data_IF_143670066181
#
_entry.id   IF_143670066181
#
_cell.length_a   1.000
_cell.length_b   1.000
_cell.length_c   1.000
_cell.angle_alpha   90.00
_cell.angle_beta   90.00
_cell.angle_gamma   90.00
#
_symmetry.space_group_name_H-M   'P 1'
#
loop_
_entity.id
_entity.type
_entity.pdbx_description
1 polymer ?
#
# COMPACT_ATOMS: atom_id res chain seq x y z
N UNK A 1 5.37 18.97 27.53
CA UNK A 1 4.56 17.89 27.76
C UNK A 1 4.66 17.14 26.47
N UNK A 2 5.70 16.33 26.74
CA UNK A 2 5.99 15.61 25.45
C UNK A 2 5.14 14.04 25.53
N UNK A 3 4.71 14.19 23.83
CA UNK A 3 3.57 13.49 23.91
C UNK A 3 4.58 12.55 22.90
N UNK A 4 3.90 10.64 22.85
CA UNK A 4 4.47 9.78 22.89
C UNK A 4 3.45 8.61 21.67
N UNK A 5 4.07 8.29 20.74
CA UNK A 5 4.13 7.11 19.68
C UNK A 5 4.28 6.31 19.78
N UNK A 6 3.89 4.98 19.92
CA UNK A 6 4.79 4.18 19.69
C UNK A 6 3.85 3.31 18.52
N UNK A 7 4.91 3.07 17.80
CA UNK A 7 4.19 1.60 16.74
C UNK A 7 4.43 0.71 17.56
N UNK A 8 3.21 -0.56 16.95
CA UNK A 8 3.05 -1.89 17.38
C UNK A 8 3.66 -2.00 15.46
N UNK A 9 4.64 -2.98 15.32
CA UNK A 9 4.16 -3.66 13.74
C UNK A 9 2.99 -4.28 13.78
N UNK A 10 2.98 -4.46 12.46
CA UNK A 10 1.91 -4.98 12.12
C UNK A 10 1.92 -6.06 10.37
N UNK A 11 1.90 -6.94 10.21
CA UNK A 11 2.65 -7.28 9.60
C UNK A 11 3.72 -7.49 8.54
N UNK A 12 3.87 -7.96 7.31
CA UNK A 12 5.47 -7.45 6.98
C UNK A 12 6.05 -6.21 6.36
N UNK A 13 7.17 -6.30 5.85
CA UNK A 13 7.39 -5.27 6.06
C UNK A 13 7.11 -3.75 4.95
N UNK A 14 6.40 -4.07 3.63
CA UNK A 14 5.51 -2.99 3.58
C UNK A 14 4.47 -2.21 4.23
N UNK A 15 3.53 -3.06 5.43
CA UNK A 15 2.86 -2.28 5.93
C UNK A 15 3.36 -1.66 7.11
N UNK A 16 4.82 -2.07 7.45
CA UNK A 16 5.39 -1.45 8.82
C UNK A 16 5.68 -0.42 8.00
N UNK A 17 6.26 0.05 6.82
CA UNK A 17 6.88 1.09 6.35
C UNK A 17 5.79 1.93 6.01
N UNK A 18 4.08 1.33 5.67
CA UNK A 18 3.36 2.36 6.04
C UNK A 18 2.81 2.83 7.53
N UNK A 19 3.04 2.14 8.57
CA UNK A 19 2.63 2.61 9.81
C UNK A 19 3.57 3.60 10.42
N UNK A 20 5.16 3.61 9.33
CA UNK A 20 6.02 4.43 9.79
C UNK A 20 5.67 5.75 9.42
N UNK A 21 5.12 5.96 8.20
CA UNK A 21 4.77 6.56 7.20
C UNK A 21 3.59 7.65 7.48
N UNK A 22 2.54 6.91 8.44
CA UNK A 22 1.83 7.54 9.14
C UNK A 22 2.23 8.09 10.36
N UNK A 23 2.87 7.37 11.07
CA UNK A 23 3.72 7.77 12.15
C UNK A 23 4.63 9.16 12.33
N UNK A 24 4.99 9.19 11.11
CA UNK A 24 6.02 10.27 10.18
C UNK A 24 5.38 11.71 10.04
N UNK A 25 4.23 11.42 9.28
CA UNK A 25 2.97 12.77 9.06
C UNK A 25 2.69 13.39 10.48
N UNK A 26 2.09 12.42 11.27
CA UNK A 26 1.64 12.68 12.53
C UNK A 26 2.53 13.37 12.99
N UNK A 27 4.40 13.31 13.63
CA UNK A 27 5.31 13.78 13.86
C UNK A 27 5.28 15.32 13.08
N UNK A 28 5.38 15.28 11.98
CA UNK A 28 5.17 16.68 10.88
C UNK A 28 4.08 17.74 11.58
N UNK A 29 2.87 16.81 11.60
CA UNK A 29 1.42 17.53 12.22
C UNK A 29 1.70 18.12 13.16
N UNK A 30 2.67 17.46 14.72
CA UNK A 30 2.68 17.82 15.85
C UNK A 30 4.16 17.77 16.25
N UNK A 31 4.38 18.92 16.58
CA UNK A 31 5.83 19.12 16.99
C UNK A 31 6.16 18.41 18.02
N UNK A 32 5.76 18.06 19.38
CA UNK A 32 5.89 17.85 20.59
C UNK A 32 5.71 16.32 20.55
N UNK A 33 6.07 15.59 19.50
CA UNK A 33 5.31 14.06 19.45
C UNK A 33 6.85 13.42 18.78
N UNK A 34 7.55 12.59 20.09
CA UNK A 34 8.51 11.66 19.88
C UNK A 34 7.61 10.45 19.21
N UNK A 35 8.49 9.54 18.21
CA UNK A 35 7.74 8.24 17.77
C UNK A 35 8.93 7.10 17.73
N UNK A 36 8.47 6.20 18.21
CA UNK A 36 9.47 5.16 18.41
C UNK A 36 8.47 3.62 18.03
N UNK A 37 9.39 2.19 18.39
CA UNK A 37 9.33 1.34 18.11
C UNK A 37 8.64 0.71 16.76
N UNK A 38 9.14 1.27 15.94
CA UNK A 38 9.59 1.19 14.32
C UNK A 38 10.99 0.34 14.27
N UNK A 39 11.09 -0.59 13.33
CA UNK A 39 12.12 -1.41 13.28
C UNK A 39 12.56 -1.59 11.63
N UNK A 40 12.81 -0.88 10.42
CA UNK A 40 13.12 -1.24 9.46
C UNK A 40 14.72 -0.97 9.25
N UNK A 41 15.20 -1.68 9.15
CA UNK A 41 16.91 -1.80 9.00
C UNK A 41 17.50 -1.21 7.85
N UNK A 42 16.46 -2.04 6.45
CA UNK A 42 16.84 -1.79 5.09
C UNK A 42 16.57 -0.45 4.33
N UNK A 43 16.17 0.31 5.74
CA UNK A 43 16.06 1.91 5.23
C UNK A 43 16.43 2.69 5.89
N UNK A 44 17.12 1.86 6.99
CA UNK A 44 18.16 2.79 8.04
C UNK A 44 16.90 3.55 8.87
N UNK A 45 16.01 2.84 9.08
CA UNK A 45 14.99 3.44 9.92
C UNK A 45 14.42 2.71 11.46
N UNK A 46 15.41 2.85 11.76
CA UNK A 46 15.17 2.36 13.63
C UNK A 46 15.09 2.88 14.67
N UNK A 47 14.10 2.49 15.75
CA UNK A 47 14.13 3.88 16.46
C UNK A 47 14.63 3.10 18.04
N UNK A 48 15.38 4.14 19.08
CA UNK A 48 15.69 3.15 20.43
C UNK A 48 14.10 2.98 20.90
N UNK A 49 13.95 2.07 21.78
CA UNK A 49 12.53 1.71 22.80
C UNK A 49 12.59 2.48 24.19
N UNK A 50 12.35 3.72 24.52
CA UNK A 50 12.21 4.26 26.19
C UNK A 50 12.55 3.31 26.86
N UNK A 51 13.30 3.68 28.00
CA UNK A 51 13.22 2.32 29.39
C UNK A 51 12.59 1.98 29.63
N UNK A 52 10.74 3.08 29.61
CA UNK A 52 10.01 3.31 30.33
C UNK A 52 8.92 3.40 29.50
N UNK A 53 8.47 2.62 29.03
CA UNK A 53 7.21 2.64 28.02
C UNK A 53 6.10 3.61 29.14
N UNK A 54 5.64 4.23 28.52
CA UNK A 54 4.02 4.55 29.73
C UNK A 54 2.75 3.90 30.00
N UNK A 55 2.39 4.04 30.94
CA UNK A 55 1.64 2.57 31.42
C UNK A 55 -0.02 2.81 31.10
N UNK A 56 -0.14 3.84 29.81
CA UNK A 56 -1.83 4.54 29.55
C UNK A 56 -1.61 5.02 27.93
N UNK A 57 -2.39 3.84 27.49
CA UNK A 57 -1.83 4.56 25.71
C UNK A 57 -3.60 4.79 24.93
N UNK A 58 -3.97 5.55 24.71
CA UNK A 58 -4.76 4.85 23.45
C UNK A 58 -4.65 4.47 22.06
N UNK A 59 -5.01 3.21 21.81
CA UNK A 59 -4.72 2.35 20.73
C UNK A 59 -5.08 2.67 19.87
N UNK A 60 -4.80 2.56 18.72
CA UNK A 60 -5.33 3.25 17.25
C UNK A 60 -5.35 1.62 16.40
N UNK A 61 -6.28 1.37 16.01
CA UNK A 61 -6.12 -0.11 15.44
C UNK A 61 -7.13 0.18 13.44
N UNK A 62 -6.90 -1.08 13.18
CA UNK A 62 -7.30 -1.41 11.99
C UNK A 62 -7.48 -0.34 10.80
N UNK A 63 -8.04 -0.42 9.69
CA UNK A 63 -7.72 0.81 8.54
C UNK A 63 -8.88 1.95 9.04
N UNK A 64 -9.22 2.52 9.91
CA UNK A 64 -9.93 3.79 10.24
C UNK A 64 -8.88 4.42 10.70
N UNK A 65 -7.78 4.75 10.58
CA UNK A 65 -7.22 5.71 11.89
C UNK A 65 -7.64 7.30 10.67
N UNK A 66 -7.94 8.45 11.73
CA UNK A 66 -8.60 9.50 11.26
C UNK A 66 -7.37 10.36 11.93
N UNK A 67 -6.45 10.88 10.93
CA UNK A 67 -5.59 11.88 11.10
C UNK A 67 -5.82 12.54 11.53
N UNK A 68 -6.60 13.84 11.42
CA UNK A 68 -7.14 15.22 11.77
C UNK A 68 -7.47 15.15 13.28
N UNK A 69 -8.66 13.95 13.66
CA UNK A 69 -8.94 13.39 14.85
C UNK A 69 -7.68 13.51 15.81
N UNK A 70 -6.79 12.39 15.22
CA UNK A 70 -6.02 12.41 15.99
C UNK A 70 -4.77 13.02 16.33
N UNK A 71 -4.84 14.14 15.77
CA UNK A 71 -3.79 15.22 15.93
C UNK A 71 -4.79 16.03 16.54
N UNK A 72 -6.00 16.38 16.48
CA UNK A 72 -6.57 17.34 17.28
C UNK A 72 -6.44 17.03 19.12
N UNK A 73 -7.04 15.38 19.34
CA UNK A 73 -6.49 14.68 20.16
C UNK A 73 -4.77 15.04 20.83
N UNK A 74 -4.01 15.18 20.30
CA UNK A 74 -2.60 15.25 20.71
C UNK A 74 -2.53 17.12 21.32
N UNK A 75 -2.59 17.53 19.69
CA UNK A 75 -2.75 19.09 19.76
C UNK A 75 -3.02 19.90 21.41
N UNK A 76 -4.67 19.16 21.72
CA UNK A 76 -5.31 19.45 23.24
C UNK A 76 -4.99 18.62 24.16
N UNK A 77 -3.64 17.93 23.95
CA UNK A 77 -3.21 17.09 24.92
C UNK A 77 -4.46 15.94 25.78
N UNK A 78 -5.26 15.92 25.37
CA UNK A 78 -6.20 15.07 25.75
C UNK A 78 -5.78 13.30 26.60
N UNK A 79 -4.70 13.38 25.65
CA UNK A 79 -3.88 11.60 25.56
C UNK A 79 -2.77 12.43 25.63
N UNK A 80 -1.55 12.05 26.20
CA UNK A 80 0.03 11.87 25.66
C UNK A 80 0.43 10.76 25.09
N UNK A 81 0.20 9.45 25.47
CA UNK A 81 0.80 8.56 25.23
C UNK A 81 -0.46 7.95 23.95
N UNK A 82 0.23 7.43 22.92
CA UNK A 82 -0.35 6.71 21.56
C UNK A 82 -0.13 5.57 21.30
N UNK A 83 -0.30 3.97 20.78
CA UNK A 83 -0.10 3.23 20.28
C UNK A 83 -0.24 2.90 18.95
N UNK A 84 -0.02 2.84 17.99
CA UNK A 84 -0.26 2.92 16.34
C UNK A 84 -0.17 1.14 16.76
N UNK A 85 -1.26 0.34 15.97
CA UNK A 85 -0.97 -1.09 15.82
C UNK A 85 -2.44 -1.37 14.69
N UNK A 86 -2.82 -0.75 13.77
CA UNK A 86 -3.20 -0.30 12.73
C UNK A 86 -2.55 -0.07 11.58
N UNK A 87 -3.18 -0.46 10.50
CA UNK A 87 -2.22 -0.41 9.31
C UNK A 87 -3.01 1.49 8.50
N UNK A 88 -4.21 1.56 8.68
CA UNK A 88 -4.55 2.91 8.57
C UNK A 88 -4.09 3.16 6.49
N UNK A 89 -4.93 2.18 5.94
CA UNK A 89 -4.35 2.34 3.88
C UNK A 89 -5.53 3.60 3.85
N UNK A 90 -5.29 4.59 4.03
CA UNK A 90 -5.66 5.98 3.39
C UNK A 90 -5.24 7.09 2.83
N UNK A 91 -5.28 7.34 1.73
CA UNK A 91 -3.89 8.43 1.20
C UNK A 91 -4.33 9.85 2.10
N UNK A 92 -5.54 9.98 2.86
CA UNK A 92 -5.35 11.14 3.67
C UNK A 92 -4.32 11.25 4.91
N UNK A 93 -4.04 9.59 5.38
CA UNK A 93 -3.45 9.62 6.44
C UNK A 93 -1.94 10.14 5.80
N UNK A 94 -1.46 9.81 4.89
CA UNK A 94 -0.05 10.55 4.21
C UNK A 94 0.38 11.69 3.94
N UNK A 95 1.62 12.01 4.24
CA UNK A 95 2.57 13.62 3.56
C UNK A 95 2.09 13.57 2.35
N UNK A 96 2.71 14.51 1.35
CA UNK A 96 3.03 14.20 0.01
C UNK A 96 4.11 13.44 -0.16
N UNK A 97 4.27 12.79 -0.90
CA UNK A 97 5.54 12.08 -1.61
C UNK A 97 7.30 12.51 -1.33
N UNK A 98 6.83 13.46 -1.53
CA UNK A 98 8.25 14.45 -1.31
C UNK A 98 9.05 14.62 -0.30
N UNK A 99 7.71 14.32 0.54
CA UNK A 99 8.39 14.46 2.24
C UNK A 99 8.70 12.81 2.30
N UNK A 100 8.67 11.96 1.69
CA UNK A 100 8.61 10.44 2.29
C UNK A 100 10.21 10.22 1.57
N UNK A 101 10.14 10.39 0.14
CA UNK A 101 11.62 9.90 -0.65
C UNK A 101 12.68 10.10 0.02
N UNK A 102 13.33 11.58 0.27
CA UNK A 102 14.30 11.97 1.22
C UNK A 102 14.69 10.81 2.49
N UNK A 103 13.74 10.45 2.61
CA UNK A 103 13.67 9.50 4.42
C UNK A 103 14.10 8.18 3.67
N UNK A 104 13.60 7.52 2.76
CA UNK A 104 13.64 6.00 2.68
C UNK A 104 14.38 6.00 1.73
N UNK A 105 15.61 5.30 2.33
CA UNK A 105 17.11 5.58 1.45
C UNK A 105 17.65 3.98 1.87
N UNK A 106 17.21 3.24 0.92
CA UNK A 106 17.81 1.76 0.85
C UNK A 106 19.82 1.88 0.41
N UNK A 107 20.18 0.92 1.17
CA UNK A 107 21.80 0.96 1.04
C UNK A 107 22.21 0.17 -0.48
N UNK A 108 21.36 0.40 -1.35
CA UNK A 108 21.84 -1.02 -2.62
C UNK A 108 22.13 0.22 -3.57
N UNK A 109 23.48 0.57 -3.67
CA UNK A 109 23.46 1.05 -4.69
C UNK A 109 23.74 0.18 -6.48
N UNK A 110 24.04 -0.78 -6.28
CA UNK A 110 24.47 -2.13 -7.03
C UNK A 110 22.84 -2.14 -7.90
N UNK A 111 21.82 -1.59 -7.42
CA UNK A 111 20.33 -2.18 -7.72
C UNK A 111 20.03 -1.15 -9.03
N UNK A 112 19.76 -1.21 -9.83
CA UNK A 112 19.21 -0.35 -10.95
C UNK A 112 17.78 -1.05 -11.48
N UNK A 113 16.81 0.33 -11.88
CA UNK A 113 15.76 0.27 -12.55
C UNK A 113 16.12 -0.11 -13.83
N UNK A 114 14.77 -0.01 -14.53
CA UNK A 114 14.63 -0.34 -15.99
C UNK A 114 14.42 1.17 -16.49
N UNK A 115 14.44 1.59 -17.62
CA UNK A 115 13.78 2.41 -18.91
C UNK A 115 12.92 2.60 -19.20
N UNK A 116 12.68 3.57 -20.15
CA UNK A 116 11.36 3.77 -20.70
C UNK A 116 10.89 2.71 -21.78
N UNK A 117 11.49 1.95 -21.82
CA UNK A 117 11.51 0.88 -23.20
C UNK A 117 11.18 -0.16 -22.38
N UNK A 118 11.24 -0.30 -20.75
CA UNK A 118 10.62 -1.15 -20.30
C UNK A 118 9.18 -1.42 -19.03
N UNK A 119 8.48 -1.64 -19.12
CA UNK A 119 7.70 -2.05 -17.88
C UNK A 119 7.95 -2.92 -16.66
N UNK A 120 8.07 -2.67 -15.81
CA UNK A 120 8.21 -3.42 -14.67
C UNK A 120 6.72 -3.76 -14.09
N UNK A 121 6.31 -5.22 -14.18
CA UNK A 121 5.61 -5.88 -13.59
C UNK A 121 5.45 -6.44 -12.05
N UNK A 122 5.14 -6.11 -11.08
CA UNK A 122 5.53 -6.63 -9.92
C UNK A 122 4.64 -8.26 -9.62
N UNK A 123 4.93 -9.03 -9.88
CA UNK A 123 4.57 -10.14 -9.69
C UNK A 123 4.50 -10.93 -8.22
N UNK A 124 3.13 -10.84 -7.38
CA UNK A 124 2.74 -10.89 -6.44
C UNK A 124 2.53 -12.70 -6.41
N UNK A 125 3.47 -13.24 -5.47
CA UNK A 125 2.69 -14.89 -5.59
C UNK A 125 2.96 -15.28 -4.22
N UNK A 126 3.25 -16.78 -3.59
CA UNK A 126 2.89 -17.13 -2.87
C UNK A 126 1.54 -17.04 -1.97
N UNK A 127 1.44 -16.41 -0.62
CA UNK A 127 0.05 -16.22 -0.47
C UNK A 127 -1.58 -16.17 -1.36
N UNK A 128 -0.70 -15.35 -2.29
CA UNK A 128 -1.78 -14.63 -3.14
C UNK A 128 -2.31 -16.02 -3.91
N UNK A 129 -1.70 -16.36 -4.09
CA UNK A 129 -2.33 -18.11 -5.01
C UNK A 129 -2.95 -19.17 -4.48
N UNK A 130 -3.10 -18.59 -2.74
CA UNK A 130 -3.64 -19.77 -1.89
C UNK A 130 -5.29 -18.68 -1.98
N UNK A 131 -6.25 -19.43 -1.30
CA UNK A 131 -7.30 -18.79 -0.40
C UNK A 131 -7.03 -17.90 0.69
N UNK A 132 -6.12 -17.47 1.15
CA UNK A 132 -5.35 -16.51 1.86
C UNK A 132 -6.78 -15.55 2.25
N UNK A 133 -7.49 -14.18 1.22
CA UNK A 133 -8.15 -14.15 1.58
C UNK A 133 -9.32 -13.58 0.39
N UNK A 134 -10.60 -13.13 -0.13
CA UNK A 134 -11.03 -12.62 -1.17
C UNK A 134 -11.19 -11.60 -1.92
N UNK A 135 -10.95 -10.66 -1.49
CA UNK A 135 -10.22 -9.49 -2.37
C UNK A 135 -8.96 -9.77 -2.74
N UNK A 136 -8.30 -10.88 -2.64
CA UNK A 136 -6.42 -10.48 -2.57
C UNK A 136 -6.43 -11.97 -3.55
N UNK A 137 -6.07 -11.43 -4.56
CA UNK A 137 -5.70 -12.52 -5.99
C UNK A 137 -4.46 -12.28 -6.78
N UNK A 138 -4.10 -12.99 -7.87
CA UNK A 138 -3.05 -12.63 -8.96
C UNK A 138 -4.07 -11.51 -10.23
N UNK A 139 -2.81 -10.64 -10.44
CA UNK A 139 -3.50 -10.31 -11.24
C UNK A 139 -3.87 -11.06 -12.76
N UNK A 140 -4.54 -11.25 -13.45
CA UNK A 140 -4.84 -11.74 -14.69
C UNK A 140 -4.08 -11.44 -15.87
N UNK A 141 -3.80 -11.98 -16.83
CA UNK A 141 -3.06 -12.13 -17.58
C UNK A 141 -3.17 -10.65 -18.67
N UNK A 142 -4.59 -10.76 -18.80
CA UNK A 142 -5.41 -10.08 -20.44
C UNK A 142 -4.69 -8.38 -18.62
N UNK A 143 -4.90 -8.24 -17.69
CA UNK A 143 -3.95 -6.91 -17.53
C UNK A 143 -2.73 -6.76 -18.01
N UNK A 144 -1.96 -7.28 -17.85
CA UNK A 144 -0.91 -7.70 -18.59
C UNK A 144 -0.57 -7.01 -19.87
N UNK A 145 -1.78 -8.27 -20.81
CA UNK A 145 -1.81 -7.54 -21.89
C UNK A 145 -2.63 -6.20 -22.56
N UNK A 146 -3.07 -5.78 -21.43
CA UNK A 146 -3.88 -4.23 -21.78
C UNK A 146 -2.96 -3.01 -21.43
N UNK A 147 -1.66 -3.49 -20.32
CA UNK A 147 -0.66 -2.87 -20.55
C UNK A 147 -0.05 -2.62 -21.40
N UNK A 148 0.52 -3.60 -21.54
CA UNK A 148 1.85 -4.03 -22.89
C UNK A 148 0.92 -3.74 -24.13
N UNK A 149 -0.47 -3.54 -24.79
CA UNK A 149 -0.94 -2.98 -25.41
C UNK A 149 -0.98 -1.25 -25.87
N UNK A 150 -0.82 -0.89 -24.56
CA UNK A 150 -0.77 0.94 -24.64
C UNK A 150 0.33 1.39 -24.06
N UNK A 151 1.55 0.67 -23.02
CA UNK A 151 2.81 0.66 -23.33
C UNK A 151 3.52 0.34 -24.45
N UNK A 152 4.00 1.39 -25.27
CA UNK A 152 5.30 0.71 -26.36
C UNK A 152 6.66 0.51 -25.77
N UNK A 153 6.46 -0.53 -24.56
CA UNK A 153 7.61 -1.00 -24.07
C UNK A 153 7.37 -2.59 -23.82
N UNK A 154 8.94 -3.10 -23.39
CA UNK A 154 8.88 -4.85 -23.23
C UNK A 154 8.54 -5.23 -21.29
N UNK A 155 7.89 -6.49 -21.64
CA UNK A 155 7.78 -6.70 -20.18
C UNK A 155 8.92 -7.28 -19.03
N UNK A 156 9.02 -6.22 -18.16
CA UNK A 156 9.88 -7.05 -17.00
C UNK A 156 9.13 -7.66 -16.01
N UNK A 157 9.51 -8.83 -15.26
CA UNK A 157 8.47 -9.33 -14.47
C UNK A 157 9.35 -9.54 -13.31
N UNK A 158 9.35 -8.66 -12.27
CA UNK A 158 9.76 -8.72 -10.80
C UNK A 158 9.26 -9.49 -9.69
N UNK A 159 9.77 -9.58 -8.59
CA UNK A 159 9.02 -10.10 -7.08
C UNK A 159 8.54 -11.90 -6.90
N UNK A 160 7.79 -12.30 -7.02
CA UNK A 160 7.63 -14.06 -6.81
C UNK A 160 7.93 -14.18 -7.31
N UNK A 161 8.99 -14.91 -8.28
CA UNK A 161 8.64 -15.71 -9.21
C UNK A 161 8.89 -17.15 -9.19
N UNK A 162 8.67 -17.84 -8.13
CA UNK A 162 9.03 -19.26 -7.89
C UNK A 162 8.54 -20.33 -8.88
N UNK A 163 8.68 -21.65 -8.94
CA UNK A 163 8.14 -22.35 -9.41
C UNK A 163 6.83 -22.91 -9.19
N UNK A 164 5.70 -22.39 -9.33
CA UNK A 164 3.99 -22.56 -9.51
C UNK A 164 3.37 -22.45 -10.61
N UNK A 165 2.14 -22.53 -10.90
CA UNK A 165 1.45 -22.72 -11.65
C UNK A 165 1.58 -21.62 -12.51
N UNK A 166 1.24 -20.11 -12.27
CA UNK A 166 0.86 -18.42 -12.08
C UNK A 166 2.22 -18.19 -12.87
N UNK A 167 3.53 -18.44 -12.19
CA UNK A 167 4.98 -18.41 -12.97
C UNK A 167 5.40 -18.96 -14.53
N UNK A 168 5.21 -20.30 -14.08
CA UNK A 168 5.01 -21.08 -15.36
C UNK A 168 4.33 -20.93 -16.44
N UNK A 169 3.00 -20.55 -16.31
CA UNK A 169 1.73 -19.49 -17.31
C UNK A 169 2.23 -18.55 -17.84
N UNK A 170 2.99 -17.92 -16.88
CA UNK A 170 3.19 -16.17 -17.23
C UNK A 170 5.00 -16.35 -17.81
N UNK A 171 5.87 -17.03 -17.98
CA UNK A 171 6.68 -17.73 -18.57
C UNK A 171 6.41 -18.43 -20.20
N UNK A 172 5.80 -19.19 -20.21
CA UNK A 172 4.70 -19.70 -21.17
C UNK A 172 4.37 -18.83 -22.60
N UNK A 173 3.67 -17.21 -21.83
CA UNK A 173 2.67 -16.56 -22.22
C UNK A 173 3.65 -15.64 -22.80
N UNK A 174 4.94 -15.04 -22.26
CA UNK A 174 5.40 -13.74 -22.31
C UNK A 174 6.84 -14.71 -22.78
N UNK A 175 7.53 -15.39 -23.22
CA UNK A 175 8.63 -15.86 -23.61
C UNK A 175 9.82 -15.29 -23.54
N UNK A 176 9.63 -13.97 -24.68
CA UNK A 176 10.40 -12.62 -24.83
C UNK A 176 10.60 -11.90 -23.70
N UNK A 177 9.87 -12.10 -22.86
CA UNK A 177 10.16 -10.71 -21.66
C UNK A 177 11.42 -11.06 -20.64
N UNK A 178 11.70 -10.38 -20.07
CA UNK A 178 12.59 -10.57 -19.19
C UNK A 178 11.91 -10.56 -17.64
N UNK A 179 12.87 -12.17 -16.99
CA UNK A 179 12.14 -12.33 -15.73
C UNK A 179 13.15 -12.03 -14.98
N UNK A 180 13.11 -11.47 -13.68
CA UNK A 180 13.82 -11.14 -12.68
C UNK A 180 14.87 -12.33 -12.19
N UNK A 181 16.12 -12.07 -12.29
CA UNK A 181 16.82 -13.70 -11.57
C UNK A 181 15.85 -13.42 -9.71
N UNK A 182 16.30 -14.41 -8.50
CA UNK A 182 15.62 -14.31 -7.82
C UNK A 182 16.50 -13.17 -6.80
N UNK A 183 15.62 -12.42 -6.13
CA UNK A 183 15.90 -11.29 -5.12
C UNK A 183 15.35 -11.04 -3.73
N UNK A 184 15.96 -10.16 -3.34
CA UNK A 184 15.31 -10.39 -1.91
C UNK A 184 14.20 -8.84 -2.11
N UNK A 185 12.71 -8.99 -0.64
CA UNK A 185 11.93 -8.22 -1.19
C UNK A 185 12.56 -6.85 -1.14
N UNK A 186 13.89 -6.34 -0.58
CA UNK A 186 14.34 -5.35 -0.47
C UNK A 186 14.79 -4.79 -1.98
N UNK A 187 15.55 -5.86 -2.91
CA UNK A 187 15.99 -5.65 -4.07
C UNK A 187 15.15 -5.34 -5.38
N UNK A 188 13.38 -6.07 -4.98
CA UNK A 188 12.36 -6.15 -5.64
C UNK A 188 11.86 -4.51 -5.85
N UNK A 189 12.09 -4.36 -4.51
CA UNK A 189 11.05 -2.87 -4.00
C UNK A 189 12.25 -1.73 -4.67
N UNK A 190 13.39 -1.77 -4.60
CA UNK A 190 14.34 -0.45 -5.03
C UNK A 190 14.30 -0.95 -6.83
N UNK A 191 14.03 -2.09 -7.27
CA UNK A 191 14.36 -2.35 -8.96
C UNK A 191 12.93 -1.64 -9.22
N UNK A 192 11.16 -1.41 -8.31
CA UNK A 192 10.79 -1.09 -8.65
C UNK A 192 10.44 0.54 -8.59
N UNK A 193 11.14 1.24 -7.44
CA UNK A 193 11.02 2.49 -7.08
C UNK A 193 11.71 3.35 -8.10
N UNK A 194 12.67 2.43 -8.50
CA UNK A 194 13.84 3.21 -9.64
C UNK A 194 13.63 3.24 -11.09
N UNK A 195 12.57 2.57 -11.47
CA UNK A 195 12.31 2.04 -12.56
C UNK A 195 11.29 3.00 -13.48
N UNK A 196 11.10 3.53 -14.73
CA UNK A 196 10.37 4.51 -15.35
C UNK A 196 9.05 4.53 -15.70
N UNK A 197 8.85 3.23 -15.81
CA UNK A 197 7.34 2.36 -15.96
C UNK A 197 7.09 1.16 -15.47
N UNK A 198 5.89 1.30 -14.46
CA UNK A 198 5.98 0.35 -13.37
C UNK A 198 4.49 -0.31 -13.52
N UNK A 199 3.75 -1.50 -13.44
CA UNK A 199 2.87 -2.36 -13.55
C UNK A 199 2.91 -2.86 -11.99
N UNK A 200 1.79 -2.50 -11.06
CA UNK A 200 1.30 -3.22 -9.60
C UNK A 200 0.67 -4.14 -9.82
N UNK A 201 0.80 -5.17 -9.01
CA UNK A 201 0.17 -6.50 -8.13
C UNK A 201 -1.25 -5.44 -7.23
N UNK A 202 -2.16 -6.48 -7.23
CA UNK A 202 -2.92 -5.96 -6.20
C UNK A 202 -1.84 -6.28 -4.58
N UNK A 203 -1.05 -5.43 -4.10
CA UNK A 203 -0.66 -6.30 -2.89
C UNK A 203 0.07 -4.32 -2.49
N UNK A 204 0.07 -4.36 -0.72
CA UNK A 204 0.07 -2.83 -0.46
C UNK A 204 2.30 -2.84 -0.47
N UNK A 205 2.70 -3.75 -0.92
CA UNK A 205 4.38 -3.83 -1.21
C UNK A 205 4.35 -3.01 -2.30
N UNK A 206 4.21 -3.47 -3.62
CA UNK A 206 4.13 -3.39 -5.27
C UNK A 206 3.48 -1.39 -5.12
N UNK A 207 2.25 -1.31 -4.23
CA UNK A 207 1.88 0.02 -4.34
C UNK A 207 2.37 0.77 -3.89
N UNK A 208 3.09 0.43 -2.71
CA UNK A 208 4.14 1.51 -1.88
C UNK A 208 5.46 1.64 -2.80
N UNK A 209 5.40 1.13 -3.37
CA UNK A 209 7.45 0.93 -4.53
C UNK A 209 6.81 1.93 -5.41
N UNK A 210 5.60 1.90 -6.01
CA UNK A 210 5.34 2.31 -6.93
C UNK A 210 5.09 4.21 -6.62
N UNK A 211 4.73 4.24 -5.54
CA UNK A 211 3.85 5.49 -5.28
C UNK A 211 5.70 6.42 -4.61
N UNK A 212 6.34 5.61 -3.99
CA UNK A 212 7.58 6.32 -3.36
C UNK A 212 8.49 6.13 -4.48
N UNK A 213 8.29 5.87 -5.76
CA UNK A 213 8.75 5.99 -7.15
C UNK A 213 8.81 7.24 -7.61
N UNK A 214 10.25 7.30 -8.43
CA UNK A 214 10.04 8.68 -9.96
C UNK A 214 9.68 7.88 -11.19
N UNK A 215 8.76 7.10 -10.82
CA UNK A 215 8.55 6.82 -12.64
C UNK A 215 7.47 8.09 -13.21
N UNK A 216 7.61 7.54 -14.33
CA UNK A 216 7.12 8.41 -14.92
C UNK A 216 5.65 7.89 -15.47
N UNK A 217 5.22 6.84 -15.74
CA UNK A 217 4.01 5.82 -15.27
C UNK A 217 3.69 5.09 -14.71
N UNK A 218 2.39 5.15 -13.79
CA UNK A 218 2.24 3.75 -12.73
C UNK A 218 0.81 3.06 -13.66
N UNK A 219 0.93 1.65 -13.95
CA UNK A 219 -0.24 1.53 -14.09
C UNK A 219 -0.93 0.44 -13.25
N UNK A 220 -2.15 0.94 -12.58
CA UNK A 220 -2.85 0.30 -11.29
C UNK A 220 -4.20 -0.40 -11.62
N UNK A 221 -4.13 -1.71 -11.09
CA UNK A 221 -5.62 -2.42 -11.25
C UNK A 221 -6.42 -1.54 -10.41
N UNK A 222 -7.69 -1.26 -10.56
CA UNK A 222 -8.51 -0.68 -9.69
C UNK A 222 -9.44 -2.65 -9.35
N UNK A 223 -8.75 -3.03 -8.63
CA UNK A 223 -8.96 -4.32 -8.13
C UNK A 223 -8.89 -4.99 -6.53
N UNK A 224 -9.21 -5.81 -5.98
CA UNK A 224 -8.97 -6.09 -4.88
C UNK A 224 -9.25 -5.70 -3.91
N UNK A 225 -7.96 -5.26 -2.88
CA UNK A 225 -7.66 -4.32 -1.48
C UNK A 225 -7.70 -2.76 -2.53
N UNK A 226 -7.53 -2.76 -3.61
CA UNK A 226 -7.43 -1.06 -4.51
C UNK A 226 -8.49 -0.96 -5.06
N UNK A 227 -9.74 -1.80 -4.97
CA UNK A 227 -10.96 -1.25 -5.21
C UNK A 227 -11.82 -0.83 -3.99
N UNK A 228 -12.13 0.36 -4.04
CA UNK A 228 -12.77 0.70 -3.41
C UNK A 228 -14.55 0.62 -2.90
N UNK A 229 -14.89 0.27 -3.91
CA UNK A 229 -16.45 -0.66 -3.91
C UNK A 229 -15.97 -1.84 -3.04
N UNK A 230 -14.97 -2.54 -3.41
CA UNK A 230 -15.06 -4.00 -2.63
C UNK A 230 -14.49 -3.50 -1.07
N UNK A 231 -13.53 -2.79 -0.94
CA UNK A 231 -12.77 -2.43 0.10
C UNK A 231 -13.03 -0.90 0.60
N UNK A 232 -14.10 -0.24 0.66
CA UNK A 232 -14.66 0.90 1.03
C UNK A 232 -14.17 1.91 2.26
N UNK A 233 -12.84 0.84 3.33
CA UNK A 233 -11.97 0.90 4.21
C UNK A 233 -10.89 1.35 4.13
N UNK A 234 -10.43 0.96 2.77
CA UNK A 234 -9.12 1.31 2.37
C UNK A 234 -9.33 2.35 1.44
N UNK A 235 -8.20 3.01 0.85
CA UNK A 235 -8.25 4.61 0.15
C UNK A 235 -6.61 4.51 -0.32
N UNK A 236 -5.88 3.83 -1.56
CA UNK A 236 -4.73 3.87 -2.11
C UNK A 236 -4.52 4.38 -3.58
N UNK A 237 -5.60 4.92 -3.75
CA UNK A 237 -5.87 5.66 -4.95
C UNK A 237 -5.31 7.06 -5.35
N UNK A 238 -4.30 7.39 -5.85
CA UNK A 238 -3.68 9.04 -5.64
C UNK A 238 -4.74 9.19 -6.88
N UNK A 239 -5.61 9.36 -6.94
CA UNK A 239 -6.40 10.57 -7.80
C UNK A 239 -5.65 12.04 -8.61
N UNK A 240 -5.28 12.09 -7.47
CA UNK A 240 -4.43 13.76 -8.18
C UNK A 240 -2.92 13.51 -9.15
N UNK A 241 -2.66 12.26 -9.00
CA UNK A 241 -0.96 11.83 -9.04
C UNK A 241 -1.59 11.58 -11.10
N UNK A 242 -0.15 12.35 -11.63
CA UNK A 242 -0.20 12.39 -12.83
C UNK A 242 0.09 10.62 -13.76
N UNK A 243 0.98 10.70 -12.90
CA UNK A 243 1.59 9.15 -13.16
C UNK A 243 0.96 8.21 -13.56
N UNK A 244 -0.58 7.91 -12.55
CA UNK A 244 -1.38 6.98 -12.81
C UNK A 244 -2.05 6.48 -13.54
N UNK A 245 -2.20 5.44 -14.29
CA UNK A 245 -3.06 5.10 -14.94
C UNK A 245 -3.90 3.95 -14.38
N UNK A 246 -5.74 3.91 -14.24
CA UNK A 246 -6.14 3.32 -13.29
C UNK A 246 -7.27 2.27 -14.42
N UNK A 247 -6.83 0.91 -14.12
CA UNK A 247 -7.69 0.26 -15.20
C UNK A 247 -8.47 -0.36 -14.50
N UNK A 248 -9.66 -0.62 -14.92
CA UNK A 248 -11.23 -1.26 -14.20
C UNK A 248 -11.04 -2.39 -13.65
N UNK A 249 -11.43 -3.23 -13.19
CA UNK A 249 -12.02 -4.85 -13.15
C UNK A 249 -13.33 -5.02 -12.78
N UNK A 250 -13.72 -6.04 -13.41
CA UNK A 250 -15.00 -6.72 -12.89
C UNK A 250 -15.27 -7.08 -11.36
N UNK A 251 -16.00 -6.87 -10.53
CA UNK A 251 -16.15 -7.12 -9.39
C UNK A 251 -16.11 -8.92 -9.35
N UNK A 252 -14.85 -9.15 -8.78
CA UNK A 252 -14.26 -10.64 -7.92
C UNK A 252 -14.07 -11.15 -6.96
N UNK A 253 -13.98 -12.34 -6.80
CA UNK A 253 -14.02 -13.48 -5.10
C UNK A 253 -13.04 -14.38 -5.45
N UNK A 254 -11.81 -14.45 -5.12
CA UNK A 254 -10.80 -15.51 -5.09
C UNK A 254 -11.23 -16.45 -3.87
N UNK A 255 -11.37 -17.58 -4.80
CA UNK A 255 -11.53 -18.99 -3.16
C UNK A 255 -10.09 -20.31 -3.57
N UNK A 256 -9.43 -19.53 -4.93
CA UNK A 256 -8.61 -20.19 -5.79
C UNK A 256 -9.11 -21.23 -6.01
N UNK A 257 -10.08 -21.21 -6.43
CA UNK A 257 -10.81 -22.86 -7.44
C UNK A 257 -10.30 -22.81 -8.36
N UNK A 258 -9.93 -24.02 -9.01
CA UNK A 258 -9.43 -24.83 -10.61
C UNK A 258 -10.41 -23.49 -11.45
N UNK A 259 -11.65 -23.10 -11.03
CA UNK A 259 -12.25 -22.37 -12.19
C UNK A 259 -11.45 -20.58 -11.82
N UNK A 260 -11.34 -20.31 -10.54
CA UNK A 260 -10.76 -19.30 -10.37
C UNK A 260 -9.91 -19.09 -10.98
N UNK A 261 -8.62 -20.53 -10.89
CA UNK A 261 -7.57 -20.12 -11.87
C UNK A 261 -7.42 -20.23 -13.09
N UNK A 262 -8.23 -20.87 -13.82
CA UNK A 262 -8.77 -20.84 -15.24
C UNK A 262 -9.22 -19.42 -15.74
N UNK A 263 -9.76 -18.27 -14.64
CA UNK A 263 -10.42 -17.30 -15.18
C UNK A 263 -9.20 -15.90 -15.26
N UNK A 264 -8.07 -16.66 -14.97
CA UNK A 264 -6.92 -15.81 -14.98
C UNK A 264 -5.89 -15.65 -16.56
N UNK A 265 -6.20 -16.83 -16.97
CA UNK A 265 -5.96 -16.77 -18.46
C UNK A 265 -6.77 -16.32 -19.27
N UNK A 266 -8.20 -15.40 -19.21
CA UNK A 266 -9.26 -15.43 -20.07
C UNK A 266 -8.62 -13.97 -20.68
N UNK A 267 -8.74 -13.43 -21.41
CA UNK A 267 -9.10 -12.60 -22.23
C UNK A 267 -10.23 -11.64 -21.40
N UNK A 268 -10.09 -10.23 -20.97
CA UNK A 268 -10.64 -9.27 -20.42
C UNK A 268 -10.54 -7.97 -20.95
N UNK A 269 -11.75 -7.26 -20.86
CA UNK A 269 -11.56 -5.85 -21.47
C UNK A 269 -11.13 -5.09 -20.39
N UNK A 270 -10.20 -4.28 -19.72
CA UNK A 270 -9.42 -3.67 -18.56
C UNK A 270 -9.74 -2.14 -19.05
N UNK A 271 -11.02 -1.44 -18.94
CA UNK A 271 -10.94 -0.14 -19.47
C UNK A 271 -10.35 0.85 -18.79
N UNK A 272 -9.47 2.10 -18.92
CA UNK A 272 -9.09 3.09 -18.17
C UNK A 272 -10.17 4.18 -17.70
N UNK A 273 -10.17 4.06 -16.29
CA UNK A 273 -10.95 5.24 -15.45
C UNK A 273 -10.33 6.33 -15.47
N UNK A 274 -10.81 7.67 -15.89
CA UNK A 274 -10.52 9.06 -15.89
C UNK A 274 -10.49 9.33 -14.18
N UNK A 275 -10.10 9.94 -13.71
CA UNK A 275 -9.60 10.87 -12.55
C UNK A 275 -10.69 11.19 -12.05
N UNK A 276 -11.72 11.36 -12.92
CA UNK A 276 -13.15 11.81 -12.24
C UNK A 276 -13.95 10.69 -11.88
N UNK A 277 -13.74 9.67 -12.45
CA UNK A 277 -14.65 8.34 -12.30
C UNK A 277 -14.12 7.79 -11.02
N UNK A 278 -12.56 7.65 -10.60
CA UNK A 278 -11.82 7.57 -10.02
C UNK A 278 -12.26 8.72 -8.31
N UNK A 279 -12.55 9.54 -8.80
CA UNK A 279 -13.00 10.51 -7.22
C UNK A 279 -14.26 10.15 -7.10
N UNK A 280 -15.32 9.80 -8.22
CA UNK A 280 -16.89 9.61 -7.95
C UNK A 280 -16.89 8.01 -6.81
N UNK A 281 -15.95 7.14 -7.50
CA UNK A 281 -16.12 6.01 -6.82
C UNK A 281 -15.14 5.84 -5.35
N UNK A 282 -14.19 6.82 -5.55
CA UNK A 282 -13.93 7.09 -3.53
C UNK A 282 -15.08 7.99 -2.99
N UNK A 283 -15.81 8.98 -3.43
CA UNK A 283 -16.95 9.56 -2.60
C UNK A 283 -18.07 8.36 -2.36
N UNK A 284 -18.67 7.59 -3.27
CA UNK A 284 -18.99 6.48 -3.19
C UNK A 284 -19.09 5.77 -2.46
N UNK A 285 -17.66 4.76 -2.18
CA UNK A 285 -16.93 4.08 -1.19
C UNK A 285 -17.25 4.98 0.05
N UNK A 286 -16.80 6.18 0.15
CA UNK A 286 -17.12 7.06 1.70
C UNK A 286 -18.23 6.76 2.18
N UNK A 287 -19.27 7.38 1.32
CA UNK A 287 -21.02 6.83 1.70
C UNK A 287 -21.31 5.71 2.33
N UNK A 288 -21.35 4.81 1.43
CA UNK A 288 -21.48 3.11 2.08
C UNK A 288 -20.83 3.21 3.41
N UNK A 289 -20.13 4.11 4.14
CA UNK A 289 -19.25 3.39 5.11
C UNK A 289 -19.42 4.93 5.96
N UNK A 290 -20.28 6.07 6.03
CA UNK A 290 -20.31 7.05 6.21
C UNK A 290 -20.72 7.01 7.70
N UNK A 291 -21.80 5.96 8.52
CA UNK A 291 -22.07 6.06 9.49
C UNK A 291 -21.27 5.29 10.15
N UNK A 292 -20.51 4.14 9.88
CA UNK A 292 -19.34 3.09 10.66
C UNK A 292 -18.83 4.16 10.92
N UNK A 293 -17.79 5.08 10.05
CA UNK A 293 -17.48 5.68 10.32
C UNK A 293 -16.87 6.76 11.47
N UNK A 294 -18.17 7.68 11.27
CA UNK A 294 -18.82 8.37 12.51
C UNK A 294 -19.11 7.78 13.98
N UNK A 295 -19.32 6.42 13.80
CA UNK A 295 -19.24 5.92 14.55
C UNK A 295 -17.97 5.31 15.68
N UNK A 296 -16.64 5.36 14.47
CA UNK A 296 -15.01 4.97 15.06
C UNK A 296 -14.98 6.20 15.68
N UNK A 297 -15.22 7.40 15.22
CA UNK A 297 -15.00 8.92 15.42
C UNK A 297 -15.35 8.79 16.62
N UNK A 298 -16.34 8.42 17.12
CA UNK A 298 -17.26 8.69 18.37
C UNK A 298 -15.79 8.02 19.47
N UNK A 299 -16.18 6.79 18.73
CA UNK A 299 -15.54 5.74 20.21
C UNK A 299 -14.02 5.85 20.08
N UNK A 300 -13.62 6.34 19.00
CA UNK A 300 -12.13 6.94 19.25
C UNK A 300 -11.78 8.16 20.71
N UNK A 301 -12.77 9.15 20.04
CA UNK A 301 -12.86 10.67 20.70
C UNK A 301 -13.48 10.21 22.85
N UNK A 302 -14.10 9.00 22.78
CA UNK A 302 -15.08 8.41 24.08
C UNK A 302 -13.90 7.99 24.80
N UNK A 303 -13.10 7.17 24.16
CA UNK A 303 -12.08 6.64 24.85
C UNK A 303 -10.81 7.23 25.06
N UNK A 304 -10.83 8.09 24.67
CA UNK A 304 -9.34 9.33 24.84
C UNK A 304 -10.16 10.42 25.96
N UNK A 305 -11.39 10.64 26.34
CA UNK A 305 -11.35 11.30 27.76
C UNK A 305 -12.25 10.08 28.60
N UNK A 306 -11.72 9.21 28.29
CA UNK A 306 -12.21 8.01 29.37
C UNK A 306 -10.67 8.04 29.80
N UNK A 307 -9.91 7.68 29.34
CA UNK A 307 -8.27 7.72 29.61
C UNK A 307 -7.67 9.46 30.22
N UNK A 308 -8.18 10.41 29.88
CA UNK A 308 -8.00 11.58 30.23
C UNK A 308 -8.33 11.78 31.91
N UNK A 309 -9.32 11.31 32.01
CA UNK A 309 -10.38 11.15 33.63
C UNK A 309 -9.65 10.33 34.59
N UNK A 310 -8.80 9.51 34.19
CA UNK A 310 -8.07 8.52 35.40
C UNK A 310 -6.97 8.61 35.65
#
# INVERSE_FOLDING_TARGET
>A
MTQFLRVRPAGRTANQLLQYLFAANLQRLVADLEVYGYDLPEWNLVSEKPAHPPARELRLTGQNLFCEDIVGLMRRKIVSNFVLSGLGFRMSNYAPVEFYRPRIVANLPHIKGYGDEHVVFHIRGGDILESAHPDYYPVPFSYIDAVLSRANAAPVFVGELDENYYSTRLRARYPDAIFSPPASPLEDFETMRRSRQIAIAISSFSWLAAWLSEADTIHLPVAGMLDPDLRPDIDLLPEDDARYSFYHFDPFRWNATPADIESLWQTREHRLLSREEIRTLKQNALQKIRLRRQWRKIKLHARARLLAMR
#
